data_IF_632835459309
#
_entry.id   IF_632835459309
#
_cell.length_a   1.000
_cell.length_b   1.000
_cell.length_c   1.000
_cell.angle_alpha   90.00
_cell.angle_beta   90.00
_cell.angle_gamma   90.00
#
_symmetry.space_group_name_H-M   'P 1'
#
loop_
_entity.id
_entity.type
_entity.pdbx_description
1 polymer ?
#
# COMPACT_ATOMS: atom_id res chain seq x y z
N UNK A 1 4.81 5.60 10.38
CA UNK A 1 5.16 6.89 9.29
C UNK A 1 4.10 6.77 8.16
N UNK A 2 3.79 7.67 7.37
CA UNK A 2 2.76 7.80 6.76
C UNK A 2 3.09 7.53 5.26
N UNK A 3 2.45 6.49 4.36
CA UNK A 3 3.15 5.95 3.23
C UNK A 3 3.89 6.87 2.44
N UNK A 4 3.37 8.11 1.75
CA UNK A 4 3.97 9.04 1.30
C UNK A 4 5.21 9.50 1.58
N UNK A 5 5.68 9.16 3.16
CA UNK A 5 7.26 9.63 4.40
C UNK A 5 8.20 8.33 3.52
N UNK A 6 7.33 7.12 3.39
CA UNK A 6 8.43 5.96 3.50
C UNK A 6 8.60 5.30 2.02
N UNK A 7 8.59 6.63 1.09
CA UNK A 7 9.04 6.02 -0.38
C UNK A 7 10.56 6.40 -0.69
N UNK A 8 11.41 5.47 -0.93
CA UNK A 8 12.80 5.77 -1.05
C UNK A 8 13.79 4.89 0.29
N UNK A 9 12.86 4.25 1.29
CA UNK A 9 13.12 3.92 2.60
C UNK A 9 13.28 2.54 2.30
N UNK A 10 14.11 1.67 2.76
CA UNK A 10 13.70 0.09 2.74
C UNK A 10 13.51 0.32 4.34
N UNK A 11 12.89 -0.49 4.65
CA UNK A 11 12.33 -1.24 6.65
C UNK A 11 12.54 -2.60 6.23
N UNK A 12 13.26 -2.89 7.52
CA UNK A 12 12.90 -4.42 7.92
C UNK A 12 11.63 -5.00 8.19
N UNK A 13 10.83 -4.34 9.07
CA UNK A 13 9.71 -4.82 9.20
C UNK A 13 8.50 -3.58 8.96
N UNK A 14 7.47 -4.31 8.55
CA UNK A 14 6.23 -2.61 8.22
C UNK A 14 4.82 -3.74 8.93
N UNK A 15 4.16 -2.34 9.21
CA UNK A 15 2.79 -2.86 10.02
C UNK A 15 2.25 -2.03 9.03
N UNK A 16 0.57 -2.16 8.17
CA UNK A 16 0.29 -1.19 7.02
C UNK A 16 -1.27 -1.38 7.81
N UNK A 17 -1.67 -0.42 8.02
CA UNK A 17 -3.36 -0.14 8.74
C UNK A 17 -3.91 0.12 7.23
N UNK A 18 -4.81 -0.73 6.89
CA UNK A 18 -5.82 -0.50 6.28
C UNK A 18 -7.70 -0.29 6.52
N UNK A 19 -7.43 -0.06 8.37
CA UNK A 19 -8.67 -0.04 8.88
C UNK A 19 -9.63 1.08 8.31
N UNK A 20 -8.80 2.06 8.04
CA UNK A 20 -9.47 3.28 7.49
C UNK A 20 -9.22 2.91 5.38
N UNK A 21 -10.26 3.31 4.54
CA UNK A 21 -10.20 3.08 3.90
C UNK A 21 -9.42 4.32 2.79
N UNK A 22 -8.40 4.55 2.18
CA UNK A 22 -7.32 5.23 1.70
C UNK A 22 -6.42 4.95 1.28
N UNK A 23 -6.30 4.26 -0.06
CA UNK A 23 -5.45 4.26 -0.66
C UNK A 23 -5.95 3.97 -2.66
N UNK A 24 -5.33 4.86 -2.63
CA UNK A 24 -5.21 4.44 -4.77
C UNK A 24 -4.02 3.62 -5.04
N UNK A 25 -4.21 3.21 -6.13
CA UNK A 25 -3.25 1.55 -6.00
C UNK A 25 -1.59 2.01 -6.21
N UNK A 26 -0.96 3.31 -6.20
CA UNK A 26 -0.03 3.50 -5.91
C UNK A 26 0.62 3.43 -4.61
N UNK A 27 -0.10 3.66 -3.61
CA UNK A 27 0.39 4.31 -2.38
C UNK A 27 0.36 2.89 -1.83
N UNK A 28 -0.71 1.57 -2.06
CA UNK A 28 -0.79 0.13 -1.31
C UNK A 28 0.58 -0.57 -1.60
N UNK A 29 0.92 -0.27 -3.48
CA UNK A 29 2.27 -0.83 -4.05
C UNK A 29 3.53 -0.10 -3.05
N UNK A 30 3.69 1.23 -2.98
CA UNK A 30 4.94 1.54 -2.17
C UNK A 30 4.84 1.30 -0.80
N UNK A 31 3.81 0.84 -0.07
CA UNK A 31 3.87 0.14 1.03
C UNK A 31 4.65 -0.80 1.49
N UNK A 32 4.06 -1.79 0.31
CA UNK A 32 4.21 -3.59 0.32
C UNK A 32 6.14 -3.59 -0.24
N UNK A 33 5.98 -2.24 -1.08
CA UNK A 33 7.83 -2.49 -1.71
C UNK A 33 8.74 -2.13 -1.40
N UNK A 34 8.64 -0.91 0.45
CA UNK A 34 9.27 -0.73 1.14
C UNK A 34 9.94 -2.29 2.23
N UNK A 35 9.29 -2.71 2.15
CA UNK A 35 10.01 -4.43 2.92
C UNK A 35 10.42 -4.72 1.81
N UNK A 36 11.72 -6.01 2.32
CA UNK A 36 12.74 -6.96 1.50
C UNK A 36 12.19 -8.13 1.26
N UNK A 37 11.06 -8.57 2.80
CA UNK A 37 10.41 -9.62 3.02
C UNK A 37 9.23 -9.78 3.41
N UNK A 38 8.31 -10.66 2.19
CA UNK A 38 6.82 -10.54 2.70
C UNK A 38 6.50 -10.98 4.50
N UNK A 39 7.49 -12.49 4.89
CA UNK A 39 7.21 -12.22 6.41
C UNK A 39 7.59 -11.14 6.94
N UNK A 40 8.13 -10.45 7.09
CA UNK A 40 8.26 -9.20 7.80
C UNK A 40 7.30 -8.10 7.30
N UNK A 41 5.90 -8.40 6.54
CA UNK A 41 4.89 -7.63 6.54
C UNK A 41 3.75 -7.69 7.33
N UNK A 42 3.22 -7.14 8.08
CA UNK A 42 1.52 -7.02 9.07
C UNK A 42 0.34 -6.21 8.31
N UNK A 43 -0.78 -6.71 8.07
CA UNK A 43 -2.12 -5.93 7.26
C UNK A 43 -2.58 -6.01 8.96
N UNK A 44 -2.45 -4.80 8.92
CA UNK A 44 -4.51 -4.49 10.25
C UNK A 44 -5.57 -4.72 8.42
N UNK A 45 -6.50 -5.21 8.84
CA UNK A 45 -7.91 -5.36 8.06
C UNK A 45 -9.15 -4.58 8.80
N UNK A 46 -9.96 -3.94 8.49
CA UNK A 46 -11.25 -4.03 9.15
C UNK A 46 -12.22 -5.26 9.28
N UNK A 47 -12.24 -5.60 10.68
CA UNK A 47 -13.34 -6.82 10.87
C UNK A 47 -14.47 -6.69 10.35
N UNK A 48 -15.00 -5.69 10.02
CA UNK A 48 -16.66 -5.47 9.91
C UNK A 48 -16.54 -5.66 8.03
N UNK A 49 -15.58 -5.46 7.61
CA UNK A 49 -15.67 -6.26 5.96
C UNK A 49 -15.03 -7.60 6.14
N UNK A 50 -15.05 -8.37 6.72
CA UNK A 50 -14.36 -9.67 6.97
C UNK A 50 -13.10 -10.05 6.20
N UNK A 51 -12.74 -9.06 6.84
CA UNK A 51 -10.84 -8.60 6.33
C UNK A 51 -10.52 -8.77 4.67
N UNK A 52 -11.64 -7.60 4.43
CA UNK A 52 -11.07 -6.92 3.00
C UNK A 52 -11.66 -5.84 3.00
N UNK A 53 -10.76 -5.44 2.07
CA UNK A 53 -11.07 -3.80 1.83
C UNK A 53 -11.04 -3.43 0.34
N UNK A 54 -11.24 -2.30 -0.44
CA UNK A 54 -11.84 -2.23 -1.82
C UNK A 54 -10.42 -1.48 -2.15
N UNK A 55 -9.67 -1.86 -2.74
CA UNK A 55 -8.76 -1.63 -3.93
C UNK A 55 -9.43 -0.57 -4.73
N UNK A 56 -9.08 0.78 -4.72
CA UNK A 56 -9.39 1.87 -5.37
C UNK A 56 -8.42 2.08 -6.85
N UNK A 57 -8.78 1.80 -8.10
CA UNK A 57 -8.01 2.07 -8.46
C UNK A 57 -7.95 3.33 -9.97
N UNK A 58 -7.43 4.36 -9.84
CA UNK A 58 -7.51 5.88 -10.40
C UNK A 58 -6.59 5.89 -11.71
N UNK A 59 -7.50 5.40 -12.70
CA UNK A 59 -7.19 5.03 -14.29
C UNK A 59 -5.86 6.20 -14.17
N UNK A 60 -6.16 7.58 -14.34
CA UNK A 60 -5.94 8.56 -14.70
C UNK A 60 -4.44 8.89 -13.67
N UNK A 61 -3.77 7.88 -13.07
CA UNK A 61 -2.95 8.01 -12.31
C UNK A 61 -1.78 6.65 -13.35
N UNK A 62 -2.23 6.37 -14.02
CA UNK A 62 -1.70 4.78 -14.35
C UNK A 62 -1.27 4.99 -15.65
N UNK A 63 -1.82 6.61 -16.69
CA UNK A 63 -1.16 6.38 -18.01
C UNK A 63 -0.55 7.26 -17.62
N UNK A 64 0.78 7.70 -17.21
CA UNK A 64 2.17 7.93 -17.36
C UNK A 64 3.14 7.16 -17.50
N UNK A 65 2.80 6.15 -17.28
CA UNK A 65 4.05 4.86 -17.42
C UNK A 65 4.26 4.71 -18.94
N UNK A 66 3.15 4.61 -19.77
CA UNK A 66 3.30 4.41 -21.34
C UNK A 66 3.61 5.36 -22.30
N UNK A 67 5.23 5.50 -22.10
CA UNK A 67 5.73 6.69 -23.16
C UNK A 67 7.12 6.31 -23.69
N UNK A 68 7.08 5.43 -24.83
CA UNK A 68 7.64 5.45 -25.62
C UNK A 68 8.52 3.78 -25.44
#
# INVERSE_FOLDING_TARGET
>A
MTINKSQGQSVKYVEINLQTSVFSHGQLYVAFSCCTSCHHIRVLLPQQYNNKTINVVYKEVLGRLDLG
#
